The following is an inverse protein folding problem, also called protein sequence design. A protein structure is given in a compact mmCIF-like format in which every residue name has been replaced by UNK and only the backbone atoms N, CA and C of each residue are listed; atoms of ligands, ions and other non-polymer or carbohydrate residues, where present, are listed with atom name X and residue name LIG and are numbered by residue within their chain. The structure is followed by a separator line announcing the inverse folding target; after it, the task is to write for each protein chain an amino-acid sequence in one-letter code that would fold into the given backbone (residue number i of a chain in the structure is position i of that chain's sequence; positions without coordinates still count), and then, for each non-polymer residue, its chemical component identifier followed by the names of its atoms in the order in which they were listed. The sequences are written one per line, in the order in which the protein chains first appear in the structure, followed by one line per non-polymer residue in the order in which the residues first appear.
data_IF_216617801449
#
_entry.id   IF_216617801449
#
_cell.length_a   1.000
_cell.length_b   1.000
_cell.length_c   1.000
_cell.angle_alpha   90.00
_cell.angle_beta   90.00
_cell.angle_gamma   90.00
#
_symmetry.space_group_name_H-M   'P 1'
#
loop_
_entity.id
_entity.type
_entity.pdbx_description
1 polymer ?
#
# COMPACT_ATOMS: atom_id res chain seq x y z
N UNK A 1 32.83 -14.11 -46.85
CA UNK A 1 31.43 -13.94 -46.99
C UNK A 1 31.05 -14.84 -45.75
N UNK A 2 31.40 -13.37 -44.31
CA UNK A 2 30.75 -13.95 -43.26
C UNK A 2 29.65 -13.33 -42.68
N UNK A 3 28.97 -13.26 -42.01
CA UNK A 3 27.79 -12.71 -41.38
C UNK A 3 26.33 -13.02 -41.75
N UNK A 4 26.11 -13.96 -41.60
CA UNK A 4 23.89 -14.11 -41.27
C UNK A 4 24.01 -14.92 -41.01
N UNK A 5 24.51 -15.91 -39.24
CA UNK A 5 23.46 -16.96 -38.84
C UNK A 5 23.43 -17.13 -37.92
N UNK A 6 24.23 -15.64 -36.83
CA UNK A 6 24.50 -16.03 -35.22
C UNK A 6 23.38 -15.13 -34.34
N UNK A 7 22.23 -15.52 -34.99
CA UNK A 7 20.95 -14.48 -34.14
C UNK A 7 19.66 -15.60 -33.96
N UNK A 8 20.16 -16.64 -34.09
CA UNK A 8 19.41 -17.67 -32.99
C UNK A 8 19.72 -18.20 -31.58
N UNK A 9 20.91 -16.75 -30.95
CA UNK A 9 21.30 -16.67 -29.55
C UNK A 9 20.12 -15.68 -29.33
N UNK A 10 19.71 -15.85 -28.09
CA UNK A 10 18.32 -15.25 -27.33
C UNK A 10 17.05 -15.14 -27.84
N UNK A 11 16.07 -16.40 -27.86
CA UNK A 11 15.04 -16.36 -27.49
C UNK A 11 15.11 -17.44 -25.97
N UNK A 12 15.61 -17.16 -25.47
CA UNK A 12 15.58 -17.84 -24.15
C UNK A 12 14.73 -15.54 -23.31
N UNK A 13 13.47 -15.49 -24.18
CA UNK A 13 13.26 -14.71 -22.85
C UNK A 13 12.69 -15.70 -21.54
N UNK A 14 13.80 -15.48 -20.83
CA UNK A 14 13.78 -16.13 -19.47
C UNK A 14 11.63 -15.46 -19.22
N UNK A 15 11.09 -16.38 -19.04
CA UNK A 15 10.50 -15.29 -18.12
C UNK A 15 10.49 -15.32 -16.60
N UNK A 16 11.50 -14.70 -16.43
CA UNK A 16 12.01 -13.54 -15.29
C UNK A 16 10.80 -13.45 -14.51
N UNK A 17 10.09 -14.20 -13.87
CA UNK A 17 8.62 -13.99 -13.58
C UNK A 17 8.96 -12.13 -12.98
N UNK A 18 8.44 -11.41 -13.54
CA UNK A 18 8.00 -10.09 -12.75
C UNK A 18 7.85 -9.83 -11.86
N UNK A 19 9.09 -9.41 -11.11
CA UNK A 19 8.48 -9.33 -9.73
C UNK A 19 7.19 -7.92 -9.67
N UNK A 20 6.56 -8.11 -8.04
CA UNK A 20 5.71 -7.19 -8.15
C UNK A 20 6.28 -5.52 -8.17
N UNK A 21 5.87 -4.68 -8.89
CA UNK A 21 6.77 -3.28 -8.87
C UNK A 21 6.17 -2.76 -8.01
N UNK A 22 6.87 -1.87 -6.40
CA UNK A 22 7.09 -0.92 -6.11
C UNK A 22 5.92 -0.09 -6.11
N UNK A 23 5.12 0.59 -7.50
CA UNK A 23 4.04 1.50 -7.44
C UNK A 23 2.75 0.65 -6.98
N UNK A 24 2.44 -0.30 -7.16
CA UNK A 24 1.49 -1.16 -6.62
C UNK A 24 1.18 -0.89 -5.18
N UNK A 25 2.83 -1.16 -4.72
CA UNK A 25 2.59 -1.12 -2.82
C UNK A 25 1.90 0.81 -2.78
N UNK A 26 2.74 1.10 -3.22
CA UNK A 26 2.79 2.82 -2.92
C UNK A 26 1.07 3.37 -3.10
N UNK A 27 0.47 2.60 -4.39
CA UNK A 27 -0.99 2.75 -4.78
C UNK A 27 -1.97 1.99 -3.16
N UNK A 28 -1.70 1.20 -3.18
CA UNK A 28 -2.31 0.17 -2.18
C UNK A 28 -2.12 1.46 -0.99
N UNK A 29 -1.21 1.77 -0.13
CA UNK A 29 -0.92 2.56 1.22
C UNK A 29 -1.75 3.95 0.91
N UNK A 30 -1.58 4.84 0.22
CA UNK A 30 -2.28 5.60 -0.82
C UNK A 30 -4.11 5.40 -0.87
N UNK A 31 -4.05 4.59 -1.55
CA UNK A 31 -5.74 4.38 -0.69
C UNK A 31 -6.29 4.21 0.07
N UNK A 32 -5.38 3.54 1.14
CA UNK A 32 -5.56 3.21 2.21
C UNK A 32 -5.63 4.36 3.27
N UNK A 33 -4.67 5.07 3.12
CA UNK A 33 -4.11 6.20 4.27
C UNK A 33 -4.15 7.66 3.60
N UNK A 34 -4.25 7.97 2.34
CA UNK A 34 -4.48 9.15 1.78
C UNK A 34 -5.62 10.17 2.28
N UNK A 35 -6.44 9.55 2.69
CA UNK A 35 -7.43 11.01 3.52
C UNK A 35 -7.07 11.42 4.75
N UNK A 36 -5.80 11.02 5.45
CA UNK A 36 -5.18 11.05 7.05
C UNK A 36 -3.97 11.82 6.87
N UNK A 37 -3.38 10.88 6.01
CA UNK A 37 -1.34 10.91 5.88
C UNK A 37 -1.11 11.05 4.34
N UNK A 38 -0.03 11.43 4.44
CA UNK A 38 1.01 11.29 3.05
C UNK A 38 1.72 9.92 2.95
N UNK A 39 2.18 9.44 2.45
CA UNK A 39 2.62 7.91 2.31
C UNK A 39 4.28 8.27 1.64
N UNK A 40 4.85 8.40 2.89
CA UNK A 40 6.88 8.66 2.09
C UNK A 40 7.51 7.51 2.67
N UNK A 41 8.63 7.37 1.93
CA UNK A 41 10.00 6.31 1.73
C UNK A 41 8.99 4.99 1.57
N UNK A 42 8.50 4.83 1.00
CA UNK A 42 8.05 3.15 0.61
C UNK A 42 9.20 2.40 0.31
N UNK A 43 9.71 1.29 0.89
CA UNK A 43 10.87 0.15 1.25
C UNK A 43 10.19 -1.43 1.32
N UNK A 44 10.64 -2.17 0.13
CA UNK A 44 10.18 -3.40 0.30
C UNK A 44 11.30 -3.69 1.19
N UNK A 45 11.56 -4.48 1.99
CA UNK A 45 12.69 -5.29 3.05
C UNK A 45 12.94 -6.77 2.79
N UNK A 46 12.12 -7.27 2.23
CA UNK A 46 11.85 -8.88 1.74
C UNK A 46 10.88 -9.22 1.20
N UNK A 47 10.96 -10.00 0.05
CA UNK A 47 10.02 -10.13 -1.14
C UNK A 47 10.15 -11.99 -0.64
N UNK A 48 9.23 -13.31 -0.97
CA UNK A 48 9.08 -14.37 -0.59
C UNK A 48 8.23 -14.90 -1.22
N UNK A 49 8.61 -15.40 -2.87
CA UNK A 49 7.71 -16.09 -4.12
C UNK A 49 7.04 -17.20 -3.16
N UNK A 50 5.77 -17.32 -3.25
CA UNK A 50 5.01 -18.32 -3.00
C UNK A 50 4.27 -19.42 -4.21
N UNK A 51 4.58 -18.84 -5.20
CA UNK A 51 4.17 -19.38 -6.47
C UNK A 51 4.78 -18.46 -7.44
N UNK A 52 3.64 -18.52 -8.70
CA UNK A 52 3.89 -18.23 -10.19
C UNK A 52 3.48 -16.83 -10.35
N UNK A 53 2.58 -16.51 -9.29
CA UNK A 53 1.25 -15.30 -9.50
C UNK A 53 1.52 -15.07 -7.94
N UNK A 54 1.83 -15.55 -7.09
CA UNK A 54 1.88 -15.00 -5.42
C UNK A 54 3.50 -14.60 -4.73
N UNK A 55 3.22 -13.16 -4.26
CA UNK A 55 4.26 -13.05 -3.28
C UNK A 55 3.92 -12.13 -2.04
N UNK A 56 4.81 -13.05 -0.84
CA UNK A 56 4.36 -11.94 0.19
C UNK A 56 5.88 -10.89 0.35
N UNK A 57 5.44 -9.99 0.52
CA UNK A 57 6.35 -8.55 0.88
C UNK A 57 6.19 -8.10 2.21
N UNK A 58 7.15 -8.09 2.37
CA UNK A 58 7.45 -6.81 3.90
C UNK A 58 7.87 -5.71 3.37
N UNK A 59 7.33 -5.01 4.29
CA UNK A 59 7.75 -3.58 3.64
C UNK A 59 7.48 -2.44 4.63
N UNK A 60 8.71 -1.42 4.65
CA UNK A 60 8.20 -0.39 5.66
C UNK A 60 8.56 0.78 4.55
N UNK A 61 7.34 1.59 5.24
CA UNK A 61 6.81 3.23 5.00
C UNK A 61 6.98 4.28 6.14
N UNK A 62 6.61 5.25 5.45
CA UNK A 62 6.56 6.35 6.16
C UNK A 62 4.52 7.16 5.87
N UNK A 63 3.95 7.48 7.13
CA UNK A 63 2.99 8.08 6.88
C UNK A 63 3.33 9.63 7.73
N UNK A 64 3.17 10.87 7.08
CA UNK A 64 2.79 11.68 7.62
C UNK A 64 1.70 12.64 7.52
N UNK A 65 0.95 13.14 8.54
CA UNK A 65 0.01 13.29 8.90
C UNK A 65 -0.12 14.63 8.50
N UNK A 66 -1.40 14.69 6.98
CA UNK A 66 -1.51 16.19 6.91
C UNK A 66 -2.53 17.15 7.73
N UNK A 67 -3.18 17.06 9.00
CA UNK A 67 -3.76 17.51 9.57
C UNK A 67 -3.83 16.98 10.98
N UNK A 68 -4.07 17.71 11.93
CA UNK A 68 -4.55 17.07 13.47
C UNK A 68 -5.43 16.53 13.55
N UNK A 69 -5.47 15.71 14.81
CA UNK A 69 -5.81 14.67 14.72
C UNK A 69 -7.78 15.14 15.21
N UNK A 70 -8.17 16.16 15.73
CA UNK A 70 -8.88 16.60 15.93
C UNK A 70 -10.05 17.43 14.59
N UNK A 71 -9.19 17.37 13.86
CA UNK A 71 -9.82 17.88 12.63
C UNK A 71 -10.64 16.26 11.71
N UNK A 72 -9.55 15.57 12.16
CA UNK A 72 -9.96 14.88 11.21
C UNK A 72 -11.06 13.80 11.91
N UNK A 73 -10.96 13.39 13.55
CA UNK A 73 -11.88 13.05 14.11
C UNK A 73 -13.65 13.46 13.62
N UNK A 74 -13.42 14.84 13.48
CA UNK A 74 -14.88 15.80 13.38
C UNK A 74 -15.51 15.50 11.96
N UNK A 75 -14.46 15.83 11.11
CA UNK A 75 -15.09 15.34 9.77
C UNK A 75 -15.50 13.81 10.02
N UNK A 76 -14.88 12.74 10.50
CA UNK A 76 -15.26 11.22 10.08
C UNK A 76 -16.63 11.55 11.08
N UNK A 77 -16.91 11.80 12.02
CA UNK A 77 -18.25 11.82 12.76
C UNK A 77 -19.20 12.50 12.21
N UNK A 78 -18.92 13.54 11.16
CA UNK A 78 -19.99 14.49 10.93
C UNK A 78 -20.15 13.79 9.47
N UNK A 79 -19.09 12.75 8.91
CA UNK A 79 -19.97 12.35 7.90
C UNK A 79 -20.99 10.48 8.02
N UNK A 80 -20.19 10.02 9.45
CA UNK A 80 -20.80 8.95 10.19
C UNK A 80 -22.51 9.16 10.51
N UNK A 81 -22.34 10.68 10.65
CA UNK A 81 -23.98 10.76 11.02
C UNK A 81 -25.17 11.20 9.95
N UNK A 82 -24.47 11.25 9.02
CA UNK A 82 -25.32 11.67 7.60
C UNK A 82 -25.20 10.35 6.63
N UNK A 83 -24.58 9.10 6.84
CA UNK A 83 -24.40 8.03 6.15
C UNK A 83 -25.49 6.96 6.61
N UNK A 84 -26.37 6.38 5.80
CA UNK A 84 -26.67 5.08 5.45
C UNK A 84 -25.37 4.50 5.49
N UNK A 85 -24.48 3.72 6.66
CA UNK A 85 -23.89 2.56 6.63
C UNK A 85 -23.60 1.85 5.94
N UNK A 86 -24.94 1.02 5.53
CA UNK A 86 -25.09 -0.01 4.24
C UNK A 86 -25.11 -0.08 3.05
N UNK A 87 -25.10 1.59 2.94
CA UNK A 87 -25.07 2.28 1.00
C UNK A 87 -24.03 2.60 0.94
N UNK A 88 -23.19 3.23 1.87
CA UNK A 88 -21.97 3.95 2.21
C UNK A 88 -21.23 3.54 3.15
N UNK A 89 -20.09 2.35 3.31
CA UNK A 89 -19.35 2.03 4.25
C UNK A 89 -17.95 2.75 4.33
N UNK A 90 -17.98 3.41 4.06
CA UNK A 90 -16.83 4.66 3.65
C UNK A 90 -16.17 5.43 4.82
N UNK A 91 -17.41 5.93 5.27
CA UNK A 91 -17.13 6.35 6.58
C UNK A 91 -16.63 5.74 7.89
N UNK A 92 -17.01 4.74 8.00
CA UNK A 92 -17.02 3.42 9.01
C UNK A 92 -15.38 2.97 8.84
N UNK A 93 -14.95 2.40 7.65
CA UNK A 93 -13.99 2.52 7.30
C UNK A 93 -12.76 3.26 7.44
N UNK A 94 -13.00 4.35 7.61
CA UNK A 94 -12.17 5.44 7.90
C UNK A 94 -12.08 5.64 9.39
N UNK A 95 -13.21 5.50 9.84
CA UNK A 95 -13.23 5.37 11.42
C UNK A 95 -12.28 4.41 11.95
N UNK A 96 -12.02 2.94 11.67
CA UNK A 96 -11.31 1.76 11.90
C UNK A 96 -9.81 2.00 11.05
N UNK A 97 -9.65 2.65 10.32
CA UNK A 97 -8.46 2.61 9.90
C UNK A 97 -7.87 4.09 10.98
N UNK A 98 -8.22 5.08 11.29
CA UNK A 98 -7.85 6.14 11.71
C UNK A 98 -7.59 5.83 13.22
N UNK A 99 -8.79 5.00 13.82
CA UNK A 99 -8.06 4.02 14.92
C UNK A 99 -6.48 3.47 15.39
N UNK A 100 -6.83 2.21 13.94
CA UNK A 100 -5.56 1.79 13.39
C UNK A 100 -4.43 2.59 13.98
N UNK A 101 -4.43 3.75 13.25
CA UNK A 101 -3.21 4.92 12.87
C UNK A 101 -2.77 5.17 14.19
N UNK A 102 -3.91 5.86 15.10
CA UNK A 102 -3.63 5.92 16.43
C UNK A 102 -2.88 5.24 17.49
N UNK A 103 -3.19 3.92 17.27
CA UNK A 103 -2.91 3.06 18.31
C UNK A 103 -1.39 2.56 17.72
N UNK A 104 -1.23 2.88 16.44
CA UNK A 104 0.45 2.07 15.94
C UNK A 104 1.51 3.74 15.85
N UNK A 105 1.13 4.63 15.34
CA UNK A 105 1.72 5.71 15.55
C UNK A 105 1.93 6.54 17.20
N UNK A 106 0.40 6.45 18.18
CA UNK A 106 -0.08 6.96 19.39
C UNK A 106 -0.11 8.83 18.72
N UNK A 107 -1.23 9.39 19.30
CA UNK A 107 -1.69 10.60 19.17
C UNK A 107 -0.96 11.79 19.60
N UNK A 108 0.01 11.75 20.19
CA UNK A 108 1.03 12.85 20.79
C UNK A 108 1.98 12.72 19.36
N UNK A 109 2.12 11.35 18.92
CA UNK A 109 3.27 11.56 17.47
C UNK A 109 2.94 12.00 16.22
N UNK A 110 1.35 11.88 16.21
CA UNK A 110 0.61 12.73 15.20
C UNK A 110 0.86 14.12 15.40
N UNK A 111 0.18 14.58 16.34
CA UNK A 111 0.12 16.26 16.81
C UNK A 111 1.35 16.63 16.40
N UNK A 112 2.36 16.07 16.30
CA UNK A 112 3.58 16.92 16.21
C UNK A 112 4.88 16.90 14.77
N UNK A 113 3.55 16.16 14.12
CA UNK A 113 3.73 16.45 12.82
C UNK A 113 4.97 15.61 11.91
N UNK A 114 5.11 14.48 12.85
CA UNK A 114 6.33 13.78 12.43
C UNK A 114 5.80 12.17 11.95
N UNK A 115 6.38 12.16 10.86
CA UNK A 115 6.34 10.96 9.97
C UNK A 115 6.80 9.49 10.74
N UNK A 116 5.32 9.11 10.76
CA UNK A 116 5.15 7.69 11.40
C UNK A 116 5.64 6.42 10.15
N UNK A 117 7.38 5.74 11.11
CA UNK A 117 7.01 4.56 10.11
C UNK A 117 6.91 3.75 10.81
N UNK A 118 6.40 2.54 9.69
CA UNK A 118 5.42 1.35 9.79
C UNK A 118 6.02 0.20 8.97
N UNK A 119 5.83 -1.01 9.36
CA UNK A 119 6.29 -2.10 8.53
C UNK A 119 5.37 -3.64 8.39
N UNK A 120 4.75 -3.33 7.57
CA UNK A 120 3.75 -4.18 7.27
C UNK A 120 4.14 -5.47 6.10
N UNK A 121 3.19 -7.11 6.44
CA UNK A 121 3.48 -7.35 5.65
C UNK A 121 2.39 -7.87 4.54
N UNK A 122 2.43 -7.55 3.11
CA UNK A 122 1.21 -7.37 2.20
C UNK A 122 1.23 -8.98 1.43
N UNK A 123 0.36 -9.17 1.15
CA UNK A 123 0.32 -10.36 -0.03
C UNK A 123 0.07 -9.55 -1.76
N UNK A 124 1.10 -9.92 -2.72
CA UNK A 124 0.66 -9.51 -3.98
C UNK A 124 0.86 -10.50 -5.17
N UNK A 125 -0.60 -10.43 -5.70
CA UNK A 125 -1.02 -11.57 -6.32
C UNK A 125 -1.26 -10.79 -8.08
N UNK A 126 -0.82 -11.57 -8.76
CA UNK A 126 -0.80 -11.09 -10.31
C UNK A 126 -2.64 -11.98 -10.69
N UNK A 127 -3.34 -10.88 -11.18
CA UNK A 127 -4.57 -10.94 -11.65
C UNK A 127 -4.75 -10.50 -12.73
N UNK A 128 -4.94 -11.35 -14.03
CA UNK A 128 -5.00 -10.96 -15.08
C UNK A 128 -3.88 -9.96 -15.92
N UNK A 129 -2.97 -10.53 -15.24
CA UNK A 129 -1.31 -8.85 -15.90
C UNK A 129 -1.28 -7.96 -14.76
N UNK A 130 -2.44 -7.67 -14.00
CA UNK A 130 -1.82 -6.65 -13.00
C UNK A 130 -2.22 -7.06 -11.58
N UNK A 131 -1.30 -6.67 -10.70
CA UNK A 131 -0.75 -6.80 -9.28
C UNK A 131 -1.71 -5.94 -8.27
N UNK A 132 -2.33 -7.34 -7.83
CA UNK A 132 -3.35 -6.84 -6.90
C UNK A 132 -2.21 -6.92 -5.34
N UNK A 133 -2.80 -6.00 -4.24
CA UNK A 133 -2.18 -5.79 -3.13
C UNK A 133 -3.34 -6.00 -1.92
N UNK A 134 -2.79 -6.82 -0.93
CA UNK A 134 -3.70 -7.44 0.06
C UNK A 134 -2.61 -7.11 1.35
N UNK A 135 -3.48 -6.19 2.48
CA UNK A 135 -2.78 -6.29 3.39
C UNK A 135 -3.42 -6.91 4.49
N UNK A 136 -2.78 -7.56 5.60
CA UNK A 136 -3.15 -8.54 6.50
C UNK A 136 -3.59 -7.55 7.80
#
# INVERSE_FOLDING_TARGET
MIRVLFTAFLFLTLSCGEEPPVSAIEKFLEGRYGLFAEVEEVRVLTTVKIDENTYFAQVKYGLRFKRNLWEIEKEIRERLKLADLYKNPTPFVSAVVLNELIRRCGGSYIERGRTCYMTDNLELIRIRGEWVVRGF
#
